data_IF_520871316277
#
_entry.id   IF_520871316277
#
_cell.length_a   1.000
_cell.length_b   1.000
_cell.length_c   1.000
_cell.angle_alpha   90.00
_cell.angle_beta   90.00
_cell.angle_gamma   90.00
#
_symmetry.space_group_name_H-M   'P 1'
#
loop_
_entity.id
_entity.type
_entity.pdbx_description
1 polymer ?
#
# COMPACT_ATOMS: atom_id res chain seq x y z
N UNK A 1 6.75 -1.34 10.27
CA UNK A 1 6.33 -0.34 9.82
C UNK A 1 7.03 0.18 9.05
N UNK A 2 7.74 1.42 9.73
CA UNK A 2 9.30 2.23 9.31
C UNK A 2 9.81 1.59 8.48
N UNK A 3 10.08 -0.06 9.05
CA UNK A 3 10.94 -0.71 8.23
C UNK A 3 10.47 -1.66 6.84
N UNK A 4 8.86 -2.31 6.74
CA UNK A 4 8.23 -1.98 6.04
C UNK A 4 8.05 -0.94 4.84
N UNK A 5 8.17 0.23 5.13
CA UNK A 5 8.12 1.43 3.76
C UNK A 5 9.31 1.77 3.44
N UNK A 6 10.52 1.57 4.43
CA UNK A 6 11.58 1.43 4.08
C UNK A 6 12.44 0.42 3.11
N UNK A 7 11.95 -0.63 3.04
CA UNK A 7 11.65 -2.14 2.54
C UNK A 7 11.37 -1.53 1.19
N UNK A 8 10.51 -0.73 0.74
CA UNK A 8 10.13 -0.50 -0.89
C UNK A 8 11.17 0.30 -1.66
N UNK A 9 12.49 0.49 -1.38
CA UNK A 9 13.47 0.93 -1.64
C UNK A 9 14.13 0.31 -2.08
N UNK A 10 13.90 -0.95 -1.91
CA UNK A 10 14.57 -2.12 -2.48
C UNK A 10 13.73 -3.11 -3.63
N UNK A 11 12.21 -3.05 -2.67
CA UNK A 11 11.54 -4.02 -3.40
C UNK A 11 10.10 -3.13 -3.74
N UNK A 12 10.30 -2.20 -4.09
CA UNK A 12 9.34 -1.22 -4.33
C UNK A 12 8.89 -2.02 -5.83
N UNK A 13 7.61 -1.89 -6.58
CA UNK A 13 7.10 -2.46 -7.67
C UNK A 13 6.75 -3.93 -7.88
N UNK A 14 7.24 -4.74 -7.48
CA UNK A 14 7.17 -6.37 -7.20
C UNK A 14 5.91 -6.28 -6.67
N UNK A 15 5.06 -6.05 -5.66
CA UNK A 15 3.98 -6.46 -4.75
C UNK A 15 2.83 -6.43 -6.03
N UNK A 16 1.69 -7.16 -5.46
CA UNK A 16 0.62 -7.80 -5.86
C UNK A 16 0.09 -6.08 -6.46
N UNK A 17 -0.83 -5.66 -7.52
CA UNK A 17 -1.43 -4.47 -7.81
C UNK A 17 -2.89 -5.28 -7.11
N UNK A 18 -3.61 -4.20 -6.41
CA UNK A 18 -4.98 -4.03 -5.44
C UNK A 18 -5.48 -3.05 -5.82
N UNK A 19 -6.68 -2.72 -6.15
CA UNK A 19 -7.47 -1.82 -6.58
C UNK A 19 -6.83 -0.72 -7.19
N UNK A 20 -5.94 -0.93 -8.15
CA UNK A 20 -5.10 0.24 -8.88
C UNK A 20 -3.27 0.79 -8.53
N UNK A 21 -3.55 0.17 -7.37
CA UNK A 21 -1.67 0.22 -6.26
C UNK A 21 -1.18 -0.74 -6.12
N UNK A 22 0.25 -0.75 -6.28
CA UNK A 22 1.05 -1.89 -5.49
C UNK A 22 0.67 -2.10 -3.62
N UNK A 23 0.31 -3.56 -3.56
CA UNK A 23 -0.18 -3.28 -2.13
C UNK A 23 1.22 -4.78 -0.88
N UNK A 24 1.74 -4.11 -0.41
CA UNK A 24 2.96 -4.70 0.70
C UNK A 24 1.90 -4.86 1.78
N UNK A 25 2.33 -5.95 2.19
CA UNK A 25 1.60 -6.58 3.53
C UNK A 25 2.92 -6.11 4.96
N UNK A 26 2.92 -5.22 5.52
CA UNK A 26 3.45 -5.12 7.00
C UNK A 26 3.65 -6.30 7.85
N UNK A 27 4.91 -6.85 7.91
CA UNK A 27 5.09 -7.88 8.99
C UNK A 27 4.72 -7.82 10.19
N UNK A 28 4.52 -6.51 10.99
CA UNK A 28 3.42 -5.95 11.86
C UNK A 28 1.87 -5.86 11.34
N UNK A 29 1.32 -7.60 11.53
CA UNK A 29 0.18 -7.48 11.26
C UNK A 29 -0.93 -6.19 12.21
N UNK A 30 -1.82 -5.73 11.49
CA UNK A 30 -2.16 -6.29 10.65
C UNK A 30 -2.58 -5.19 9.11
N UNK A 31 -1.56 -4.71 8.74
CA UNK A 31 -1.28 -3.37 7.79
C UNK A 31 -1.34 -3.56 6.69
N UNK A 32 -1.44 -3.50 5.42
CA UNK A 32 -1.02 -3.30 4.04
C UNK A 32 -0.57 -1.71 4.03
N UNK A 33 0.40 -1.97 3.19
CA UNK A 33 0.60 -0.57 2.29
C UNK A 33 0.72 -0.09 1.00
N UNK A 34 -0.11 0.62 0.51
CA UNK A 34 -0.48 0.55 -0.79
C UNK A 34 0.09 1.90 -1.43
N UNK A 35 0.97 1.84 -2.42
CA UNK A 35 1.80 2.73 -2.81
C UNK A 35 1.79 2.35 -4.86
N UNK A 36 2.48 3.50 -5.52
CA UNK A 36 2.69 2.98 -7.03
C UNK A 36 3.86 3.49 -6.74
N UNK A 37 4.61 3.20 -8.15
CA UNK A 37 6.15 3.40 -9.12
C UNK A 37 6.04 4.12 -9.73
N UNK A 38 6.24 5.17 -10.06
CA UNK A 38 7.14 6.21 -11.33
C UNK A 38 8.13 6.40 -11.04
N UNK A 39 8.65 6.72 -12.39
CA UNK A 39 10.26 7.69 -12.13
C UNK A 39 11.01 6.89 -11.17
N UNK A 40 11.12 5.78 -11.07
CA UNK A 40 11.99 5.44 -10.02
C UNK A 40 11.67 6.06 -8.36
N UNK A 41 10.70 6.64 -8.24
CA UNK A 41 9.62 7.11 -7.00
C UNK A 41 8.91 5.90 -6.41
N UNK A 42 9.03 5.57 -5.39
CA UNK A 42 7.53 5.05 -4.50
C UNK A 42 6.57 5.84 -3.85
N UNK A 43 5.63 6.33 -4.58
CA UNK A 43 4.67 7.13 -4.08
C UNK A 43 3.71 6.71 -2.55
N UNK A 44 3.68 6.55 -1.83
CA UNK A 44 2.76 5.37 -0.44
C UNK A 44 1.79 6.55 -0.57
N UNK A 45 0.39 5.58 -1.38
CA UNK A 45 -0.81 6.90 -1.00
C UNK A 45 -1.61 6.54 0.71
N UNK A 46 -1.50 4.92 1.31
CA UNK A 46 -1.99 4.92 2.24
C UNK A 46 -1.78 3.57 3.06
N UNK A 47 -1.40 3.71 4.16
CA UNK A 47 -1.29 2.41 5.22
C UNK A 47 -2.71 2.32 6.02
N UNK A 48 -3.02 0.97 5.59
CA UNK A 48 -4.56 0.99 5.98
C UNK A 48 -4.44 -0.61 7.07
N UNK A 49 -5.44 -0.52 8.11
CA UNK A 49 -5.61 -1.87 8.71
C UNK A 49 -6.27 -2.79 7.52
N UNK A 50 -5.74 -3.57 7.89
CA UNK A 50 -6.64 -5.20 6.71
C UNK A 50 -7.72 -5.35 6.80
N UNK A 51 -7.88 -5.43 8.46
CA UNK A 51 -9.19 -6.16 9.17
C UNK A 51 -10.25 -4.50 8.75
N UNK A 52 -10.58 -3.55 8.02
CA UNK A 52 -11.34 -2.71 7.40
C UNK A 52 -12.01 -3.15 6.73
N UNK A 53 -13.39 -2.64 6.44
CA UNK A 53 -14.37 -3.44 4.57
C UNK A 53 -13.50 -3.04 3.84
N UNK A 54 -13.76 -4.25 2.85
CA UNK A 54 -13.20 -4.16 1.52
C UNK A 54 -13.30 -3.14 0.84
N UNK A 55 -14.56 -2.52 0.85
CA UNK A 55 -15.67 -1.54 0.78
C UNK A 55 -15.19 0.00 0.23
N UNK A 56 -14.58 0.17 1.84
CA UNK A 56 -14.00 1.50 2.38
C UNK A 56 -12.73 1.66 2.03
N UNK A 57 -12.00 0.35 2.03
CA UNK A 57 -10.69 0.58 1.93
C UNK A 57 -10.71 0.83 -0.34
N UNK A 58 -11.26 -0.05 -0.73
CA UNK A 58 -11.42 0.60 -2.04
C UNK A 58 -11.68 1.74 -2.23
N UNK A 59 -12.45 2.81 -1.58
CA UNK A 59 -13.11 4.04 -1.96
C UNK A 59 -12.64 5.32 -1.23
N UNK A 60 -11.61 4.59 -0.07
CA UNK A 60 -10.43 5.58 0.26
C UNK A 60 -9.46 5.43 -0.66
N UNK A 61 -8.94 4.76 -1.53
CA UNK A 61 -8.31 4.70 -2.46
C UNK A 61 -8.28 5.36 -3.84
N UNK A 62 -9.62 5.25 -4.24
CA UNK A 62 -9.88 6.53 -5.06
C UNK A 62 -10.18 7.77 -4.32
N UNK A 63 -9.72 8.30 -3.52
CA UNK A 63 -10.25 9.60 -2.94
C UNK A 63 -11.37 9.96 -2.71
N UNK A 64 -12.16 9.29 -2.87
CA UNK A 64 -13.58 9.47 -2.51
C UNK A 64 -13.81 8.99 -0.75
N UNK A 65 -13.10 9.91 -0.26
CA UNK A 65 -13.55 10.21 1.12
C UNK A 65 -14.10 10.94 1.74
#
# INVERSE_FOLDING_TARGET
MFSDIDSLLLYGGIHQAVYGHHRCLSKRFPFAIYYSVAENIVHVHAVLDCRRNPLWIRKRLKGEG
#
